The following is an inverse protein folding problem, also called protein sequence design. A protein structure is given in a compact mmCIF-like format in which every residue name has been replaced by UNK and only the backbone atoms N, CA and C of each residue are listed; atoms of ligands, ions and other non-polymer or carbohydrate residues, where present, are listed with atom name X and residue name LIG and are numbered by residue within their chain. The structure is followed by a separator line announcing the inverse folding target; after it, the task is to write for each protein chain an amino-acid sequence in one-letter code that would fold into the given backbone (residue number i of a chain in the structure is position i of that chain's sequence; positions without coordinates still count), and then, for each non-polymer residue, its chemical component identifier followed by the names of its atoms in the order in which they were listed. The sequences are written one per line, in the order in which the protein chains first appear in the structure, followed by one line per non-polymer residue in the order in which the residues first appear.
data_IF_713879976118
#
_entry.id   IF_713879976118
#
_cell.length_a   1.000
_cell.length_b   1.000
_cell.length_c   1.000
_cell.angle_alpha   90.00
_cell.angle_beta   90.00
_cell.angle_gamma   90.00
#
_symmetry.space_group_name_H-M   'P 1'
#
loop_
_entity.id
_entity.type
_entity.pdbx_description
1 polymer ?
#
# COMPACT_ATOMS: atom_id res chain seq x y z
N UNK A 1 -14.90 -5.75 0.54
CA UNK A 1 -15.96 -5.26 2.06
C UNK A 1 -15.62 -6.16 3.06
N UNK A 2 -15.88 -5.35 4.42
CA UNK A 2 -15.51 -6.15 5.66
C UNK A 2 -16.40 -6.19 6.22
N UNK A 3 -16.87 -7.15 7.11
CA UNK A 3 -18.42 -7.58 7.79
C UNK A 3 -17.79 -6.48 9.22
N UNK A 4 -18.52 -5.98 9.56
CA UNK A 4 -18.35 -4.90 10.94
C UNK A 4 -19.48 -5.63 11.73
N UNK A 5 -20.33 -6.36 11.55
CA UNK A 5 -21.58 -6.61 12.06
C UNK A 5 -22.36 -7.88 10.93
N UNK A 6 -22.69 -8.97 11.74
CA UNK A 6 -23.23 -10.12 11.60
C UNK A 6 -24.77 -9.34 11.62
N UNK A 7 -25.92 -10.26 11.04
CA UNK A 7 -27.01 -9.70 11.28
C UNK A 7 -27.89 -10.69 12.27
N UNK A 8 -28.43 -10.41 13.37
CA UNK A 8 -28.57 -11.03 14.57
C UNK A 8 -29.94 -10.84 14.82
N UNK A 9 -31.22 -11.72 14.68
CA UNK A 9 -32.17 -11.72 14.93
C UNK A 9 -32.66 -11.28 16.43
N UNK A 10 -33.98 -10.70 16.84
CA UNK A 10 -34.49 -10.33 17.83
C UNK A 10 -34.12 -11.16 18.98
N UNK A 11 -34.02 -12.54 18.51
CA UNK A 11 -33.99 -13.75 19.32
C UNK A 11 -32.41 -14.20 19.94
N UNK A 12 -31.30 -13.56 19.56
CA UNK A 12 -30.44 -13.89 19.33
C UNK A 12 -29.76 -14.84 18.20
N UNK A 13 -30.28 -15.23 17.44
CA UNK A 13 -29.94 -16.02 16.43
C UNK A 13 -29.10 -15.49 15.02
N UNK A 14 -27.75 -15.71 15.03
CA UNK A 14 -27.14 -15.22 13.95
C UNK A 14 -27.65 -15.42 12.82
N UNK A 15 -28.07 -14.75 11.38
CA UNK A 15 -28.53 -14.68 10.07
C UNK A 15 -27.46 -15.03 9.40
N UNK A 16 -27.49 -15.97 8.03
CA UNK A 16 -26.96 -15.61 7.43
C UNK A 16 -27.14 -14.70 6.12
N UNK A 17 -25.97 -13.82 5.53
CA UNK A 17 -25.73 -13.06 4.87
C UNK A 17 -26.53 -13.54 3.47
N UNK A 18 -27.32 -13.01 2.81
CA UNK A 18 -28.15 -13.44 1.60
C UNK A 18 -27.89 -12.68 0.30
N UNK A 19 -27.33 -11.09 0.99
CA UNK A 19 -27.02 -10.09 -0.10
C UNK A 19 -25.77 -9.43 -0.09
N UNK A 20 -25.22 -9.60 -1.16
CA UNK A 20 -23.80 -9.11 -1.81
C UNK A 20 -23.26 -7.64 -1.15
N UNK A 21 -22.84 -7.11 -0.97
CA UNK A 21 -22.33 -5.76 -0.54
C UNK A 21 -22.23 -5.27 -1.83
N UNK A 22 -22.87 -4.30 -2.32
CA UNK A 22 -21.91 -3.61 -3.80
C UNK A 22 -22.60 -2.51 -3.75
N UNK A 23 -22.27 -1.12 -4.19
CA UNK A 23 -22.40 0.29 -4.98
C UNK A 23 -22.07 1.13 -3.55
N UNK A 24 -21.40 0.59 -2.20
CA UNK A 24 -21.10 2.09 -1.70
C UNK A 24 -19.49 2.36 -1.71
N UNK A 25 -19.30 3.37 -2.29
CA UNK A 25 -17.57 3.41 -2.73
C UNK A 25 -17.40 4.57 -1.83
N UNK A 26 -17.80 5.44 -0.91
CA UNK A 26 -17.39 6.10 -0.12
C UNK A 26 -17.12 5.65 1.35
N UNK A 27 -16.39 4.06 1.46
CA UNK A 27 -15.74 4.00 2.67
C UNK A 27 -16.47 4.20 3.70
N UNK A 28 -17.52 4.98 3.79
CA UNK A 28 -18.31 4.75 5.15
C UNK A 28 -19.13 3.40 5.27
N UNK A 29 -19.34 2.94 6.53
CA UNK A 29 -20.09 1.92 7.07
C UNK A 29 -21.65 1.67 6.10
N UNK A 30 -22.16 1.02 5.71
CA UNK A 30 -23.89 0.74 4.98
C UNK A 30 -24.70 -0.66 5.89
N UNK A 31 -25.43 -0.44 5.53
CA UNK A 31 -26.51 -1.88 5.69
C UNK A 31 -27.28 -2.06 4.59
N UNK A 32 -26.84 -3.65 4.59
CA UNK A 32 -27.60 -4.00 3.58
C UNK A 32 -28.94 -4.46 3.81
N UNK A 33 -29.92 -5.23 3.23
CA UNK A 33 -31.41 -5.58 3.42
C UNK A 33 -31.68 -6.53 4.38
N UNK A 34 -31.01 -7.67 4.28
CA UNK A 34 -30.31 -8.63 5.60
C UNK A 34 -30.03 -8.50 6.42
N UNK A 35 -29.61 -6.92 6.84
CA UNK A 35 -28.83 -6.87 8.38
C UNK A 35 -27.95 -6.96 8.75
N UNK A 36 -26.76 -7.12 7.85
CA UNK A 36 -25.68 -6.95 7.85
C UNK A 36 -24.38 -5.33 7.66
N UNK A 37 -23.90 -5.03 8.27
CA UNK A 37 -23.48 -4.24 8.02
C UNK A 37 -21.44 -4.34 7.61
N UNK A 38 -21.26 -3.25 6.53
CA UNK A 38 -20.37 -3.74 5.60
C UNK A 38 -19.49 -2.27 5.73
N UNK A 39 -18.37 -2.87 5.67
CA UNK A 39 -17.52 -1.46 4.93
C UNK A 39 -16.64 -1.69 3.90
N UNK A 40 -16.65 -0.68 2.89
CA UNK A 40 -15.20 -0.81 2.20
C UNK A 40 -14.39 -0.48 2.05
N UNK A 41 -13.05 -1.42 2.21
CA UNK A 41 -11.76 -0.86 2.77
C UNK A 41 -10.76 -0.68 1.86
N UNK A 42 -10.93 -1.80 0.79
CA UNK A 42 -10.57 -0.87 -0.48
C UNK A 42 -10.89 -1.33 -1.71
N UNK A 43 -10.44 -0.95 -2.82
CA UNK A 43 -11.05 -0.65 -4.38
C UNK A 43 -9.46 -1.13 -5.41
N UNK A 44 -9.97 -2.48 -6.15
CA UNK A 44 -8.81 -2.86 -6.53
C UNK A 44 -9.07 -3.01 -8.38
N UNK A 45 -8.58 -2.15 -9.63
CA UNK A 45 -8.69 -1.79 -10.55
C UNK A 45 -8.50 -3.41 -11.27
N UNK A 46 -9.49 -3.54 -12.62
CA UNK A 46 -9.26 -4.80 -13.12
C UNK A 46 -7.86 -5.17 -13.81
N UNK A 47 -7.06 -4.03 -14.29
CA UNK A 47 -5.74 -4.26 -14.19
C UNK A 47 -4.48 -4.52 -13.34
N UNK A 48 -5.03 -4.18 -11.93
CA UNK A 48 -4.11 -4.78 -11.02
C UNK A 48 -4.27 -6.39 -11.00
N UNK A 49 -6.07 -6.37 -10.55
CA UNK A 49 -6.01 -8.06 -10.46
C UNK A 49 -5.55 -8.81 -11.71
N UNK A 50 -5.67 -8.21 -12.56
CA UNK A 50 -5.09 -9.05 -14.25
C UNK A 50 -3.67 -9.58 -13.62
N UNK A 51 -2.84 -8.33 -13.20
CA UNK A 51 -1.62 -8.31 -12.73
C UNK A 51 -1.05 -9.62 -12.03
N UNK A 52 -2.06 -9.03 -10.52
CA UNK A 52 -1.25 -9.66 -9.17
C UNK A 52 -2.27 -10.59 -8.44
N UNK A 53 -3.40 -10.51 -8.73
CA UNK A 53 -4.62 -11.22 -8.38
C UNK A 53 -4.18 -12.96 -8.70
N UNK A 54 -4.18 -14.19 -8.09
CA UNK A 54 -3.89 -15.12 -8.11
C UNK A 54 -4.85 -15.77 -7.11
N UNK A 55 -4.96 -17.31 -7.04
CA UNK A 55 -5.76 -18.42 -6.44
C UNK A 55 -5.60 -18.56 -4.95
N UNK A 56 -4.45 -17.82 -4.48
CA UNK A 56 -3.73 -17.77 -3.35
C UNK A 56 -3.66 -16.31 -2.42
N UNK A 57 -3.64 -15.51 -3.57
CA UNK A 57 -3.44 -13.93 -3.16
C UNK A 57 -3.41 -12.69 -3.81
N UNK A 58 -3.83 -11.78 -3.03
CA UNK A 58 -4.94 -10.95 -3.28
C UNK A 58 -4.10 -9.34 -3.35
N UNK A 59 -4.11 -9.01 -4.49
CA UNK A 59 -3.69 -7.53 -3.82
C UNK A 59 -4.11 -6.64 -3.29
N UNK A 60 -3.90 -6.11 -2.23
CA UNK A 60 -3.96 -5.27 -1.70
C UNK A 60 -3.06 -3.17 -1.96
N UNK A 61 -4.11 -2.75 -2.36
CA UNK A 61 -3.59 -1.24 -2.50
C UNK A 61 -3.99 -0.21 -2.01
N UNK A 62 -2.84 0.40 -1.67
CA UNK A 62 -2.95 1.96 -0.50
C UNK A 62 -2.12 3.27 -1.34
N UNK A 63 -2.73 3.94 -0.83
CA UNK A 63 -2.53 5.27 -1.20
C UNK A 63 -2.05 6.04 -0.46
N UNK A 64 -0.66 6.67 -0.56
CA UNK A 64 0.50 7.13 0.89
C UNK A 64 -0.18 8.73 0.13
N UNK A 65 -0.03 9.30 1.51
CA UNK A 65 -0.89 10.92 1.73
C UNK A 65 0.74 11.48 2.47
N UNK A 66 1.07 12.54 1.50
CA UNK A 66 2.06 13.78 1.82
C UNK A 66 1.87 13.79 4.09
N UNK A 67 3.41 14.36 3.92
CA UNK A 67 3.43 14.59 5.68
C UNK A 67 2.43 15.40 6.44
N UNK A 68 1.77 16.68 5.29
CA UNK A 68 0.48 17.02 5.68
C UNK A 68 -0.86 16.08 5.69
N UNK A 69 -1.06 15.17 5.69
CA UNK A 69 -2.19 14.27 5.66
C UNK A 69 -2.96 14.10 4.58
N UNK A 70 -2.62 14.75 3.29
CA UNK A 70 -3.55 15.07 2.01
C UNK A 70 -2.18 14.49 0.76
N UNK A 71 -2.69 14.53 -0.41
CA UNK A 71 -2.62 13.82 -1.85
C UNK A 71 -1.86 15.41 -2.60
N UNK A 72 -1.25 15.81 -3.03
CA UNK A 72 -0.36 17.03 -3.85
C UNK A 72 -1.52 17.28 -5.06
N UNK A 73 -2.00 18.38 -5.44
CA UNK A 73 -3.30 19.12 -6.54
C UNK A 73 -2.46 17.80 -7.83
N UNK A 74 -1.40 18.14 -8.56
CA UNK A 74 -0.54 17.10 -9.33
C UNK A 74 -0.66 16.00 -9.49
N UNK A 75 -0.59 15.16 -8.14
CA UNK A 75 -1.07 13.88 -8.26
C UNK A 75 -2.15 12.90 -8.52
N UNK A 76 -2.92 14.21 -7.62
CA UNK A 76 -4.31 13.81 -7.34
C UNK A 76 -4.77 14.13 -8.97
N UNK A 77 -4.75 14.55 -9.47
CA UNK A 77 -4.71 14.60 -11.46
C UNK A 77 -4.82 14.13 -11.79
N UNK A 78 -3.85 13.22 -11.18
CA UNK A 78 -3.12 11.85 -12.16
C UNK A 78 -3.43 10.36 -11.72
N UNK A 79 -4.74 10.48 -10.79
CA UNK A 79 -5.32 9.27 -10.13
C UNK A 79 -6.03 8.99 -11.09
N UNK A 80 -6.10 7.33 -11.30
CA UNK A 80 -7.28 6.56 -11.82
C UNK A 80 -8.66 6.89 -10.97
N UNK A 81 -9.71 6.25 -11.64
CA UNK A 81 -11.01 6.43 -10.95
C UNK A 81 -10.72 5.82 -9.59
N UNK A 82 -10.00 4.24 -9.78
CA UNK A 82 -9.93 3.59 -8.62
C UNK A 82 -9.10 4.23 -7.34
N UNK A 83 -7.74 4.28 -7.95
CA UNK A 83 -7.26 5.22 -6.74
C UNK A 83 -7.79 6.80 -5.89
N UNK A 84 -9.02 7.45 -6.91
CA UNK A 84 -9.55 8.27 -6.30
C UNK A 84 -10.54 7.97 -5.13
N UNK A 85 -11.44 6.74 -5.75
CA UNK A 85 -11.92 5.91 -4.69
C UNK A 85 -11.46 5.13 -3.42
N UNK A 86 -10.17 4.80 -3.54
CA UNK A 86 -9.36 4.61 -3.01
C UNK A 86 -9.01 5.31 -1.70
N UNK A 87 -8.50 6.58 -2.60
CA UNK A 87 -8.24 7.83 -1.55
C UNK A 87 -9.69 8.31 -0.53
N UNK A 88 -10.82 7.91 -1.25
CA UNK A 88 -12.03 8.76 -0.66
C UNK A 88 -12.36 7.29 0.56
N UNK A 89 -12.18 6.07 0.46
CA UNK A 89 -12.50 5.35 1.27
C UNK A 89 -11.10 5.61 2.74
N UNK A 90 -9.84 5.69 2.27
CA UNK A 90 -8.97 6.36 3.44
C UNK A 90 -9.40 7.57 4.24
N UNK A 91 -9.87 8.32 3.62
CA UNK A 91 -10.38 9.46 4.15
C UNK A 91 -11.93 9.40 4.82
N UNK A 92 -12.39 8.92 4.67
CA UNK A 92 -13.58 8.33 5.10
C UNK A 92 -13.10 7.61 6.59
N UNK A 93 -11.96 6.98 6.79
CA UNK A 93 -11.96 6.16 7.79
C UNK A 93 -11.77 7.41 9.02
N UNK A 94 -12.65 6.55 10.04
CA UNK A 94 -12.30 7.65 11.46
C UNK A 94 -11.76 7.13 12.77
N UNK A 95 -11.00 7.82 13.19
CA UNK A 95 -10.03 6.95 14.76
C UNK A 95 -10.88 6.45 15.62
N UNK A 96 -10.74 5.22 16.33
CA UNK A 96 -11.19 4.72 17.50
C UNK A 96 -12.91 4.96 17.44
N UNK A 97 -13.52 4.45 16.41
CA UNK A 97 -14.99 4.35 16.20
C UNK A 97 -15.23 2.34 16.91
N UNK A 98 -16.38 2.88 17.76
CA UNK A 98 -16.57 1.63 18.19
C UNK A 98 -17.61 0.87 17.58
N UNK A 99 -17.29 -0.23 16.82
CA UNK A 99 -17.86 -0.85 15.13
C UNK A 99 -18.99 -1.71 15.62
N UNK A 100 -18.65 -2.42 16.86
CA UNK A 100 -19.58 -3.41 17.35
C UNK A 100 -19.48 -3.98 18.98
N UNK A 101 -20.14 -4.59 19.52
CA UNK A 101 -20.15 -5.11 20.76
C UNK A 101 -20.34 -6.45 20.84
N UNK A 102 -20.01 -7.09 22.07
CA UNK A 102 -19.76 -8.73 22.27
C UNK A 102 -19.99 -8.89 23.57
N UNK A 103 -21.39 -9.39 23.61
CA UNK A 103 -21.20 -9.67 24.76
C UNK A 103 -21.30 -11.23 25.67
N UNK A 104 -20.48 -10.83 26.87
CA UNK A 104 -19.33 -11.81 27.18
C UNK A 104 -20.38 -12.48 28.48
N UNK A 105 -21.22 -12.15 28.86
CA UNK A 105 -22.33 -12.38 29.29
C UNK A 105 -24.16 -11.70 29.30
N UNK A 106 -25.20 -12.46 29.07
CA UNK A 106 -26.05 -11.87 28.90
C UNK A 106 -27.20 -11.25 29.52
N UNK A 107 -26.20 -11.88 30.84
CA UNK A 107 -27.32 -11.78 32.34
C UNK A 107 -28.62 -12.06 32.20
N UNK A 108 -29.41 -11.81 33.00
CA UNK A 108 -30.34 -12.68 33.09
C UNK A 108 -31.61 -11.85 34.08
N UNK A 109 -33.17 -12.45 34.01
CA UNK A 109 -34.39 -11.51 34.75
C UNK A 109 -34.40 -10.24 34.37
N UNK A 110 -34.12 -9.89 32.88
CA UNK A 110 -34.46 -8.06 32.88
C UNK A 110 -35.99 -8.09 31.74
N UNK A 111 -36.45 -7.68 32.98
CA UNK A 111 -37.75 -6.95 32.67
C UNK A 111 -38.09 -6.15 31.69
N UNK A 112 -36.89 -5.29 31.48
CA UNK A 112 -36.42 -4.28 29.64
C UNK A 112 -35.44 -4.22 29.51
N UNK A 113 -35.52 -3.36 28.57
CA UNK A 113 -33.98 -3.36 27.81
C UNK A 113 -33.27 -2.69 28.64
N UNK A 114 -32.17 -2.88 28.81
CA UNK A 114 -31.03 -1.96 29.59
C UNK A 114 -30.83 -0.98 29.02
N UNK A 115 -29.85 0.42 29.73
CA UNK A 115 -29.68 1.43 29.44
C UNK A 115 -28.12 1.21 29.00
N UNK A 116 -27.36 1.46 28.20
CA UNK A 116 -25.89 0.97 27.60
C UNK A 116 -25.07 2.55 27.69
N UNK A 117 -24.10 2.70 28.58
CA UNK A 117 -23.58 4.03 28.75
C UNK A 117 -22.23 3.26 28.19
N UNK A 118 -21.51 4.10 27.32
CA UNK A 118 -20.08 3.82 26.32
C UNK A 118 -19.19 5.10 27.47
N UNK A 119 -18.08 4.00 28.22
CA UNK A 119 -16.99 5.64 28.76
C UNK A 119 -15.81 4.95 28.05
N UNK A 120 -15.30 6.42 28.09
CA UNK A 120 -13.29 6.38 27.49
C UNK A 120 -12.96 7.25 27.30
N UNK A 121 -11.90 7.51 26.57
CA UNK A 121 -11.02 8.52 26.25
C UNK A 121 -11.50 8.92 25.25
N UNK A 122 -12.14 8.58 24.03
CA UNK A 122 -13.20 8.97 23.16
C UNK A 122 -14.66 9.80 23.40
N UNK A 123 -15.48 9.92 22.69
CA UNK A 123 -17.00 10.39 22.35
C UNK A 123 -17.91 9.88 21.51
N UNK A 124 -19.10 10.56 22.28
CA UNK A 124 -20.23 9.91 21.19
C UNK A 124 -20.59 8.56 20.28
N UNK A 125 -19.78 7.41 21.06
CA UNK A 125 -20.19 6.05 20.94
C UNK A 125 -22.08 5.97 21.55
N UNK A 126 -22.94 5.46 20.97
CA UNK A 126 -24.24 5.09 21.55
C UNK A 126 -24.67 3.38 20.93
N UNK A 127 -25.04 2.67 22.15
CA UNK A 127 -25.54 1.83 22.12
C UNK A 127 -27.14 1.21 21.92
N UNK A 128 -27.77 0.77 21.63
CA UNK A 128 -29.13 0.08 22.05
C UNK A 128 -28.49 -1.51 22.53
N UNK A 129 -29.70 -2.14 23.06
CA UNK A 129 -29.63 -3.32 23.68
C UNK A 129 -30.75 -4.03 23.26
N UNK A 130 -31.03 -5.05 22.79
CA UNK A 130 -32.49 -6.01 22.68
C UNK A 130 -32.33 -7.04 23.69
N UNK A 131 -33.41 -7.66 24.84
CA UNK A 131 -33.58 -8.68 25.82
C UNK A 131 -34.48 -9.67 24.71
N UNK A 132 -34.51 -10.66 24.73
CA UNK A 132 -35.24 -11.91 24.90
C UNK A 132 -35.06 -12.73 25.97
N UNK A 133 -36.27 -13.66 26.25
CA UNK A 133 -36.23 -14.19 27.21
C UNK A 133 -35.40 -13.74 28.52
N UNK A 134 -35.22 -12.69 28.89
CA UNK A 134 -34.93 -12.20 30.03
C UNK A 134 -33.40 -11.61 30.01
N UNK A 135 -32.85 -11.96 29.14
CA UNK A 135 -31.56 -11.98 28.77
C UNK A 135 -31.27 -10.71 27.22
N UNK A 136 -29.88 -10.24 27.48
CA UNK A 136 -29.27 -9.35 26.40
C UNK A 136 -29.07 -10.26 24.96
N UNK A 137 -29.90 -10.29 24.37
CA UNK A 137 -29.57 -10.98 23.38
C UNK A 137 -28.86 -10.41 22.13
N UNK A 138 -28.74 -9.31 22.00
CA UNK A 138 -28.55 -8.80 20.63
C UNK A 138 -27.69 -6.88 21.71
N UNK A 139 -26.55 -6.12 21.11
CA UNK A 139 -25.96 -5.21 21.05
C UNK A 139 -25.42 -4.13 19.88
N UNK A 140 -25.98 -3.19 19.52
CA UNK A 140 -25.68 -2.45 17.98
C UNK A 140 -25.53 -1.14 18.69
N UNK A 141 -24.70 -0.27 17.75
CA UNK A 141 -24.72 1.02 17.80
C UNK A 141 -26.01 1.52 16.94
N UNK A 142 -26.50 2.51 18.02
CA UNK A 142 -27.97 2.86 17.85
C UNK A 142 -28.43 3.13 16.49
N UNK A 143 -29.17 2.77 15.85
CA UNK A 143 -29.65 3.17 14.66
C UNK A 143 -30.84 4.12 14.90
N UNK A 144 -31.54 4.81 13.89
CA UNK A 144 -32.43 5.57 13.70
C UNK A 144 -33.74 5.12 13.55
N UNK A 145 -34.68 5.77 13.81
CA UNK A 145 -36.44 5.18 14.00
C UNK A 145 -36.44 4.57 12.50
N UNK A 146 -36.24 4.63 11.81
CA UNK A 146 -36.27 3.80 10.80
C UNK A 146 -35.50 2.33 10.27
N UNK A 147 -33.85 2.14 11.76
CA UNK A 147 -33.38 1.25 11.47
C UNK A 147 -32.05 1.33 10.47
N UNK A 148 -32.04 2.24 10.11
CA UNK A 148 -30.69 3.31 9.54
C UNK A 148 -29.66 3.00 10.39
N UNK A 149 -28.53 2.86 9.45
CA UNK A 149 -26.76 2.95 10.54
C UNK A 149 -27.28 4.92 10.86
N UNK A 150 -26.48 5.16 12.03
CA UNK A 150 -26.16 7.07 12.56
C UNK A 150 -24.79 6.58 12.69
N UNK A 151 -23.89 7.30 11.55
CA UNK A 151 -23.03 6.53 11.73
C UNK A 151 -22.18 7.60 12.84
N UNK A 152 -22.51 8.77 13.61
CA UNK A 152 -21.91 9.58 14.45
C UNK A 152 -22.27 8.78 16.23
N UNK A 153 -23.19 7.63 15.78
CA UNK A 153 -23.12 6.30 17.02
C UNK A 153 -22.11 5.57 17.45
N UNK A 154 -21.17 5.39 16.01
CA UNK A 154 -20.15 4.74 16.54
C UNK A 154 -18.94 5.33 16.73
N UNK A 155 -19.63 6.90 17.52
CA UNK A 155 -18.29 7.63 18.47
C UNK A 155 -17.31 7.60 17.29
N UNK A 156 -16.22 8.53 18.19
CA UNK A 156 -14.59 8.54 17.79
C UNK A 156 -13.88 9.11 18.45
N UNK A 157 -12.61 8.60 18.39
CA UNK A 157 -11.37 9.25 19.50
C UNK A 157 -10.94 8.02 20.35
N UNK A 158 -11.65 6.71 20.40
CA UNK A 158 -11.15 5.93 21.68
C UNK A 158 -10.37 5.00 21.77
N UNK A 159 -9.06 5.12 22.48
CA UNK A 159 -8.00 4.56 22.15
C UNK A 159 -8.31 3.32 23.30
N UNK A 160 -9.33 3.47 24.26
CA UNK A 160 -10.19 2.10 25.51
C UNK A 160 -11.56 2.88 25.27
N UNK A 161 -12.15 1.76 25.58
CA UNK A 161 -13.81 2.04 26.01
C UNK A 161 -14.23 0.98 26.75
N UNK A 162 -15.14 1.10 27.89
CA UNK A 162 -16.25 0.02 28.70
C UNK A 162 -17.36 0.29 28.22
N UNK A 163 -18.48 -0.66 28.77
CA UNK A 163 -19.85 -0.48 28.72
C UNK A 163 -20.43 -0.70 29.76
N UNK A 164 -21.44 0.41 30.91
CA UNK A 164 -21.92 0.29 31.69
C UNK A 164 -23.51 -0.33 31.46
N UNK A 165 -23.76 -1.00 31.73
CA UNK A 165 -24.84 -1.88 31.92
C UNK A 165 -25.88 -1.84 33.00
N UNK A 166 -27.20 -0.31 33.31
CA UNK A 166 -28.01 -0.17 33.66
C UNK A 166 -29.23 -0.44 33.51
N UNK A 167 -30.17 -0.31 34.61
CA UNK A 167 -31.66 -0.44 33.99
C UNK A 167 -32.10 -1.72 34.05
N UNK A 168 -33.34 -1.77 33.68
CA UNK A 168 -33.98 -3.60 32.97
C UNK A 168 -34.51 -3.87 34.75
N UNK A 169 -33.99 -3.91 35.45
CA UNK A 169 -34.41 -4.97 36.58
C UNK A 169 -33.68 -5.86 36.73
N UNK A 170 -32.43 -6.31 36.37
CA UNK A 170 -31.89 -7.94 36.19
C UNK A 170 -31.76 -8.93 37.25
N UNK A 171 -31.79 -10.19 37.44
CA UNK A 171 -31.27 -10.89 38.37
C UNK A 171 -30.02 -10.79 38.35
N UNK A 172 -29.26 -10.82 37.20
CA UNK A 172 -27.96 -10.83 37.15
C UNK A 172 -27.79 -9.96 35.68
N UNK A 173 -26.20 -8.98 36.25
CA UNK A 173 -26.40 -7.99 35.07
C UNK A 173 -25.32 -8.61 34.08
N UNK A 174 -26.14 -7.99 32.58
CA UNK A 174 -24.72 -8.59 31.72
C UNK A 174 -23.52 -7.73 31.55
N UNK A 175 -22.80 -8.17 30.97
CA UNK A 175 -21.33 -8.03 30.72
C UNK A 175 -20.93 -7.86 29.27
N UNK A 176 -21.09 -6.92 28.61
CA UNK A 176 -20.99 -5.75 27.30
C UNK A 176 -19.28 -5.34 27.40
N UNK A 177 -18.78 -5.84 26.06
CA UNK A 177 -17.65 -5.21 26.05
C UNK A 177 -17.43 -4.43 24.56
N UNK A 178 -17.31 -3.46 23.92
CA UNK A 178 -17.31 -2.65 22.87
C UNK A 178 -15.81 -3.05 22.02
N UNK A 179 -15.98 -3.01 20.67
CA UNK A 179 -15.25 -3.81 19.80
C UNK A 179 -14.84 -2.39 18.89
N UNK A 180 -13.17 -1.86 19.40
CA UNK A 180 -12.93 -0.87 18.87
C UNK A 180 -12.69 -0.97 17.20
N UNK A 181 -12.65 0.04 16.21
CA UNK A 181 -11.99 -0.25 15.49
C UNK A 181 -10.60 0.22 15.23
N UNK A 182 -9.89 -1.01 14.84
CA UNK A 182 -8.61 -0.72 15.11
C UNK A 182 -7.84 -0.11 13.20
N UNK A 183 -6.56 0.30 14.15
CA UNK A 183 -5.37 0.82 13.85
C UNK A 183 -4.56 2.62 13.58
N UNK A 184 -4.28 3.16 14.74
CA UNK A 184 -3.40 4.19 14.46
C UNK A 184 -2.15 4.29 13.44
N UNK A 185 -2.33 4.32 12.16
CA UNK A 185 -0.87 4.76 11.30
C UNK A 185 -0.58 5.98 12.03
N UNK A 186 -0.78 7.16 12.21
CA UNK A 186 0.03 8.05 12.83
C UNK A 186 -1.11 8.60 13.76
N UNK A 187 -0.63 9.94 14.43
CA UNK A 187 -1.37 10.57 15.40
C UNK A 187 -2.40 11.30 14.73
N UNK A 188 -2.84 11.60 13.51
CA UNK A 188 -3.73 12.05 12.98
C UNK A 188 -4.45 11.50 12.11
N UNK A 189 -4.01 10.41 11.74
CA UNK A 189 -5.02 9.46 11.01
C UNK A 189 -4.97 8.08 11.46
N UNK A 190 -6.10 7.01 10.89
CA UNK A 190 -6.23 5.90 11.55
C UNK A 190 -7.65 5.63 11.38
N UNK A 191 -8.15 4.45 11.72
CA UNK A 191 -9.07 3.79 11.68
C UNK A 191 -8.96 2.76 10.54
N UNK A 192 -10.67 2.27 10.86
CA UNK A 192 -11.11 0.68 9.90
C UNK A 192 -10.63 1.80 8.45
N UNK A 193 -9.84 1.11 7.65
CA UNK A 193 -9.72 1.64 6.29
C UNK A 193 -9.10 2.52 5.86
N UNK A 194 -8.34 3.36 6.88
CA UNK A 194 -7.12 4.10 6.77
C UNK A 194 -5.82 3.39 6.18
N UNK A 195 -5.65 2.37 6.80
CA UNK A 195 -4.44 1.63 5.95
C UNK A 195 -4.75 0.56 5.99
N UNK A 196 -5.39 -0.31 4.32
CA UNK A 196 -5.96 -1.32 3.91
C UNK A 196 -4.57 -2.59 4.05
N UNK A 197 -3.47 -2.57 4.09
CA UNK A 197 -2.72 -3.01 4.40
C UNK A 197 -2.41 -3.71 5.79
N UNK A 198 -2.46 -2.99 6.48
CA UNK A 198 -2.34 -3.13 7.96
C UNK A 198 -3.50 -4.00 8.35
N UNK A 199 -5.00 -3.35 7.81
CA UNK A 199 -6.20 -3.66 8.43
C UNK A 199 -6.53 -5.37 7.82
N UNK A 200 -5.68 -5.38 6.68
CA UNK A 200 -6.41 -6.87 5.91
C UNK A 200 -4.95 -7.65 6.56
N UNK A 201 -3.50 -7.34 6.84
CA UNK A 201 -2.47 -7.94 7.71
C UNK A 201 -1.81 -8.57 6.33
N UNK A 202 -1.53 -7.59 5.46
CA UNK A 202 -0.86 -7.75 4.37
C UNK A 202 0.49 -8.36 4.93
N UNK A 203 1.04 -9.36 4.17
CA UNK A 203 2.51 -10.01 5.12
C UNK A 203 3.52 -10.49 3.65
N UNK A 204 2.79 -10.34 2.62
CA UNK A 204 3.56 -10.66 1.11
C UNK A 204 3.71 -9.34 0.16
N UNK A 205 4.95 -9.50 -0.64
CA UNK A 205 5.07 -8.81 -1.38
C UNK A 205 5.48 -9.05 -3.30
N UNK A 206 4.30 -8.82 -3.86
CA UNK A 206 4.26 -9.48 -5.10
C UNK A 206 4.67 -8.32 -5.99
N UNK A 207 5.63 -9.00 -6.69
CA UNK A 207 5.87 -8.04 -8.53
C UNK A 207 5.63 -8.84 -9.73
N UNK A 208 4.45 -8.72 -10.16
CA UNK A 208 4.76 -8.36 -11.64
C UNK A 208 5.44 -7.95 -13.00
N UNK A 209 6.09 -8.93 -13.80
CA UNK A 209 6.89 -8.44 -14.96
C UNK A 209 5.99 -9.42 -16.19
N UNK A 210 5.99 -8.25 -17.24
CA UNK A 210 5.33 -8.87 -18.13
C UNK A 210 6.54 -8.16 -19.20
N UNK A 211 7.71 -9.44 -19.37
CA UNK A 211 7.99 -8.64 -20.56
C UNK A 211 7.72 -8.92 -22.10
N UNK A 212 7.90 -7.67 -22.68
CA UNK A 212 7.72 -7.31 -24.38
C UNK A 212 8.51 -7.94 -25.19
N UNK A 213 8.50 -8.87 -26.24
CA UNK A 213 9.03 -9.17 -27.10
C UNK A 213 10.05 -8.71 -27.50
N UNK A 214 10.85 -7.64 -27.73
CA UNK A 214 11.77 -6.48 -28.24
C UNK A 214 12.59 -7.23 -27.57
N UNK A 215 13.82 -6.76 -28.11
CA UNK A 215 15.53 -6.98 -27.30
C UNK A 215 15.77 -6.15 -26.66
N UNK A 216 15.04 -5.09 -25.62
CA UNK A 216 14.97 -4.09 -25.35
C UNK A 216 13.98 -3.82 -24.48
N UNK A 217 13.46 -4.77 -24.38
CA UNK A 217 12.26 -4.67 -22.94
C UNK A 217 13.17 -4.86 -21.65
N UNK A 218 11.69 -4.73 -20.53
CA UNK A 218 12.45 -4.83 -19.30
C UNK A 218 12.95 -5.91 -18.34
N UNK A 219 12.95 -6.91 -19.46
CA UNK A 219 13.42 -8.68 -19.17
C UNK A 219 14.90 -8.77 -21.08
N UNK A 220 15.62 -8.23 -20.82
CA UNK A 220 16.36 -8.76 -22.27
C UNK A 220 16.16 -10.32 -22.61
N UNK A 221 15.77 -10.72 -23.94
CA UNK A 221 15.83 -11.99 -24.84
C UNK A 221 17.41 -12.43 -24.61
N UNK A 222 17.65 -13.65 -24.58
CA UNK A 222 19.44 -13.94 -24.41
C UNK A 222 19.96 -13.13 -23.22
N UNK A 223 19.47 -12.95 -21.74
CA UNK A 223 19.66 -12.56 -20.97
C UNK A 223 20.37 -14.19 -20.20
N UNK A 224 21.51 -13.90 -19.67
CA UNK A 224 22.37 -15.15 -18.71
C UNK A 224 21.75 -14.41 -17.52
N UNK A 225 21.11 -14.92 -16.84
CA UNK A 225 20.64 -14.52 -15.46
C UNK A 225 21.13 -15.89 -14.98
N UNK A 226 22.26 -15.90 -14.16
CA UNK A 226 22.73 -17.09 -13.75
C UNK A 226 22.26 -16.88 -11.98
N UNK A 227 22.31 -16.02 -11.66
CA UNK A 227 22.51 -15.82 -9.95
C UNK A 227 21.22 -14.68 -10.17
N UNK A 228 20.43 -14.86 -8.77
CA UNK A 228 19.19 -13.42 -8.44
C UNK A 228 19.29 -13.57 -6.74
N UNK A 229 19.60 -12.67 -5.83
CA UNK A 229 20.12 -13.06 -5.20
C UNK A 229 18.79 -12.14 -4.53
N UNK A 230 18.21 -12.23 -3.23
CA UNK A 230 17.29 -11.31 -2.31
C UNK A 230 18.36 -11.07 -0.98
N UNK A 231 18.35 -9.45 -0.99
CA UNK A 231 19.32 -9.19 0.01
C UNK A 231 18.39 -8.61 1.24
N UNK A 232 18.89 -8.11 2.44
CA UNK A 232 18.31 -8.07 3.77
C UNK A 232 18.73 -6.89 4.47
N UNK A 233 18.34 -5.31 4.70
CA UNK A 233 18.85 -4.65 5.36
C UNK A 233 20.55 -4.13 4.43
N UNK A 234 20.45 -3.67 3.43
CA UNK A 234 21.76 -3.30 3.11
C UNK A 234 22.01 -1.88 3.54
N UNK A 235 23.68 -1.30 3.92
CA UNK A 235 24.01 -0.52 4.44
C UNK A 235 24.25 0.83 3.35
N UNK A 236 24.81 1.89 3.46
CA UNK A 236 24.99 2.85 2.84
C UNK A 236 26.34 2.82 2.67
N UNK A 237 27.06 3.06 1.52
CA UNK A 237 28.02 2.62 0.98
C UNK A 237 29.15 3.76 2.00
N UNK A 238 28.72 5.02 2.34
CA UNK A 238 29.24 5.79 2.72
C UNK A 238 30.27 5.72 4.15
N UNK A 239 30.57 4.38 4.63
CA UNK A 239 30.95 3.65 5.65
C UNK A 239 30.36 4.30 6.73
N UNK A 240 28.98 4.99 6.96
CA UNK A 240 28.11 5.14 8.10
C UNK A 240 27.64 4.36 8.92
N UNK A 241 27.46 3.06 8.38
CA UNK A 241 26.66 1.79 9.08
C UNK A 241 24.99 1.91 8.95
N UNK A 242 25.01 3.38 8.26
CA UNK A 242 23.27 3.71 7.93
C UNK A 242 22.40 2.23 6.98
N UNK A 243 21.24 2.24 7.29
CA UNK A 243 20.50 1.73 6.95
C UNK A 243 20.26 2.01 4.81
N UNK A 244 20.72 1.24 3.96
CA UNK A 244 20.07 2.04 2.88
C UNK A 244 18.59 1.76 2.48
N UNK A 245 18.00 2.80 2.11
CA UNK A 245 16.47 2.58 1.61
C UNK A 245 15.62 3.54 0.50
N UNK A 246 14.74 3.21 0.39
CA UNK A 246 15.10 3.66 -1.65
C UNK A 246 14.62 5.70 -0.92
N UNK A 247 14.79 6.06 -0.12
CA UNK A 247 14.44 7.35 0.09
C UNK A 247 16.11 7.54 0.26
N UNK A 248 17.41 7.46 1.06
CA UNK A 248 18.38 7.59 1.19
C UNK A 248 19.38 7.08 0.28
N UNK A 249 19.48 6.14 -0.82
CA UNK A 249 20.49 5.47 -1.71
C UNK A 249 19.52 5.43 -2.30
N UNK A 250 20.69 5.02 -3.85
CA UNK A 250 20.30 4.70 -4.86
C UNK A 250 21.13 3.42 -5.42
N UNK A 251 20.79 1.96 -6.02
CA UNK A 251 21.34 1.15 -6.82
C UNK A 251 22.29 1.09 -7.61
N UNK A 252 22.00 2.46 -8.54
CA UNK A 252 22.38 2.71 -9.73
C UNK A 252 23.51 3.96 -9.94
N UNK A 253 24.35 3.31 -11.47
CA UNK A 253 25.92 4.58 -10.96
C UNK A 253 24.92 5.85 -11.93
N UNK A 254 25.31 7.05 -11.71
CA UNK A 254 25.10 8.26 -11.77
C UNK A 254 25.85 9.18 -12.71
N UNK A 255 25.02 9.48 -13.71
CA UNK A 255 26.15 10.59 -14.47
C UNK A 255 25.65 11.81 -14.70
N UNK A 256 26.07 13.08 -13.91
CA UNK A 256 25.78 14.77 -13.59
C UNK A 256 25.92 15.44 -14.76
N UNK A 257 25.13 15.97 -15.28
CA UNK A 257 25.77 17.02 -16.98
C UNK A 257 25.20 18.50 -16.68
N UNK A 258 26.24 18.71 -16.69
CA UNK A 258 26.75 20.59 -16.75
C UNK A 258 25.76 21.40 -17.90
N UNK A 259 25.33 20.55 -19.07
CA UNK A 259 23.75 21.12 -19.81
C UNK A 259 23.83 19.76 -20.93
N UNK A 260 22.39 19.80 -21.31
CA UNK A 260 22.32 19.17 -22.00
C UNK A 260 21.58 19.60 -23.49
N UNK A 261 21.51 18.93 -24.72
CA UNK A 261 21.25 19.79 -25.36
C UNK A 261 20.48 19.13 -26.22
N UNK A 262 20.01 17.59 -25.96
CA UNK A 262 18.45 16.74 -25.84
C UNK A 262 18.53 15.69 -24.85
N UNK A 263 17.75 15.50 -24.53
CA UNK A 263 17.47 14.18 -23.15
C UNK A 263 17.42 12.90 -23.94
N UNK A 264 18.40 12.47 -22.98
CA UNK A 264 18.40 10.37 -22.73
C UNK A 264 17.09 9.65 -23.17
N UNK A 265 17.33 8.91 -24.03
CA UNK A 265 15.86 8.31 -23.47
C UNK A 265 16.40 6.88 -23.09
N UNK A 266 15.31 6.20 -22.41
CA UNK A 266 15.68 5.06 -21.73
C UNK A 266 16.33 3.32 -23.01
N UNK A 267 17.20 2.78 -22.29
CA UNK A 267 17.67 1.73 -22.92
C UNK A 267 18.77 2.11 -24.46
N UNK A 268 18.87 3.87 -24.27
CA UNK A 268 20.00 3.98 -25.20
C UNK A 268 21.90 3.49 -24.76
N UNK A 269 22.24 3.09 -25.49
CA UNK A 269 23.61 3.33 -25.53
C UNK A 269 24.26 4.21 -25.18
N UNK A 270 24.82 5.33 -23.81
CA UNK A 270 25.35 6.56 -24.70
C UNK A 270 27.24 6.06 -24.64
N UNK A 271 27.78 6.86 -25.39
CA UNK A 271 29.14 6.45 -25.37
C UNK A 271 29.63 8.02 -24.53
N UNK A 272 30.56 8.03 -24.08
CA UNK A 272 32.08 9.06 -23.17
C UNK A 272 32.76 9.65 -24.67
N UNK A 273 32.78 10.46 -25.39
CA UNK A 273 33.98 11.43 -26.13
C UNK A 273 34.95 11.47 -26.30
N UNK A 274 35.63 11.66 -24.58
CA UNK A 274 37.14 11.47 -24.17
C UNK A 274 37.22 9.89 -23.53
N UNK A 275 36.81 9.47 -22.80
CA UNK A 275 37.23 8.28 -21.87
C UNK A 275 36.70 6.72 -22.79
N UNK A 276 35.76 6.96 -23.80
CA UNK A 276 35.16 5.75 -24.53
C UNK A 276 33.99 5.17 -23.69
N UNK A 277 34.11 4.99 -22.58
CA UNK A 277 33.38 4.47 -21.32
C UNK A 277 31.65 4.36 -22.47
N UNK A 278 30.91 3.48 -22.25
CA UNK A 278 30.36 3.09 -23.00
C UNK A 278 29.14 2.49 -21.40
N UNK A 279 27.77 3.07 -21.58
CA UNK A 279 26.88 2.47 -20.39
C UNK A 279 25.36 2.29 -20.97
N UNK A 280 24.16 1.78 -20.51
CA UNK A 280 22.81 1.62 -21.04
C UNK A 280 22.43 2.82 -20.50
N UNK A 281 21.23 3.99 -20.65
CA UNK A 281 20.18 4.45 -19.88
C UNK A 281 19.28 3.47 -18.98
N UNK A 282 19.41 3.52 -17.66
CA UNK A 282 17.78 2.72 -17.09
C UNK A 282 16.86 3.87 -17.30
N UNK A 283 17.00 5.41 -16.59
CA UNK A 283 16.17 6.64 -16.98
C UNK A 283 16.97 7.54 -16.49
N UNK A 284 16.62 8.90 -17.18
CA UNK A 284 16.91 10.38 -16.95
C UNK A 284 16.06 10.67 -16.07
N UNK A 285 16.35 12.11 -14.70
CA UNK A 285 15.64 12.35 -13.97
C UNK A 285 14.92 13.97 -14.40
N UNK A 286 16.03 14.30 -16.11
CA UNK A 286 15.43 15.65 -16.11
C UNK A 286 14.20 16.11 -16.33
N UNK A 287 13.37 14.62 -16.96
CA UNK A 287 12.28 14.71 -17.45
C UNK A 287 12.00 15.62 -18.68
N UNK A 288 10.79 15.96 -19.41
CA UNK A 288 10.97 16.57 -20.64
C UNK A 288 10.73 17.89 -20.70
N UNK A 289 11.32 18.75 -19.43
CA UNK A 289 11.41 19.90 -19.36
C UNK A 289 12.38 20.80 -19.10
N UNK A 290 13.54 19.92 -18.94
CA UNK A 290 14.85 20.57 -17.83
C UNK A 290 15.77 20.00 -18.82
N UNK A 291 15.98 20.68 -19.90
CA UNK A 291 17.39 20.63 -20.83
C UNK A 291 18.47 21.20 -20.34
N UNK A 292 18.66 22.31 -18.53
CA UNK A 292 19.67 22.97 -18.52
C UNK A 292 21.03 22.09 -17.60
N UNK A 293 20.56 21.08 -16.36
CA UNK A 293 21.35 20.05 -15.40
C UNK A 293 20.43 18.86 -15.86
N UNK A 294 21.21 18.11 -15.20
CA UNK A 294 20.16 16.56 -15.06
C UNK A 294 21.17 15.48 -14.90
N UNK A 295 20.69 14.54 -14.00
CA UNK A 295 21.46 13.18 -13.32
C UNK A 295 20.65 11.95 -14.29
N UNK A 296 21.24 11.16 -14.97
CA UNK A 296 21.10 10.12 -15.73
C UNK A 296 21.39 8.86 -15.11
N UNK A 297 21.03 7.90 -14.97
CA UNK A 297 20.75 6.52 -14.20
C UNK A 297 21.22 5.84 -15.29
N UNK A 298 22.32 5.25 -15.15
CA UNK A 298 22.89 4.10 -15.77
C UNK A 298 23.61 2.90 -14.87
N UNK A 299 23.76 2.11 -15.95
CA UNK A 299 24.43 0.70 -15.62
C UNK A 299 25.50 0.39 -17.00
N UNK A 300 26.70 -0.57 -16.56
CA UNK A 300 27.26 -0.95 -17.86
C UNK A 300 27.26 -2.12 -17.35
N UNK A 301 27.90 -3.52 -18.39
CA UNK A 301 27.87 -4.17 -18.88
C UNK A 301 29.02 -4.94 -19.15
N UNK A 302 29.23 -6.66 -19.41
CA UNK A 302 30.56 -6.99 -19.69
C UNK A 302 30.70 -6.98 -21.20
N UNK A 303 29.62 -6.44 -22.13
CA UNK A 303 29.48 -5.92 -23.43
C UNK A 303 29.78 -4.75 -23.65
N UNK A 304 29.37 -3.93 -22.67
CA UNK A 304 30.17 -2.26 -22.89
C UNK A 304 31.18 -1.59 -21.95
N UNK A 305 31.61 -2.74 -21.59
CA UNK A 305 32.68 -2.88 -20.39
C UNK A 305 32.33 -1.81 -19.26
N UNK A 306 33.42 -1.97 -17.81
CA UNK A 306 33.23 -0.96 -17.04
C UNK A 306 34.19 0.51 -16.83
N UNK A 307 34.94 0.91 -18.07
CA UNK A 307 35.37 2.09 -18.22
C UNK A 307 34.67 3.13 -17.08
N UNK A 308 35.05 4.33 -16.15
CA UNK A 308 35.11 5.15 -16.02
C UNK A 308 34.74 6.39 -17.22
N UNK A 309 34.03 6.75 -17.07
CA UNK A 309 33.55 8.58 -17.51
C UNK A 309 34.70 9.42 -16.81
N UNK A 310 34.98 10.42 -17.85
CA UNK A 310 36.08 11.66 -17.39
C UNK A 310 34.82 13.20 -17.00
N UNK A 311 35.81 13.04 -15.84
CA UNK A 311 34.86 14.93 -16.20
C UNK A 311 34.92 15.52 -17.39
N UNK A 312 33.71 16.34 -17.60
CA UNK A 312 33.91 17.72 -18.37
C UNK A 312 33.71 16.86 -20.04
N UNK A 313 33.69 15.34 -20.14
CA UNK A 313 33.22 15.01 -21.53
C UNK A 313 32.25 14.90 -22.07
N UNK A 314 31.87 15.03 -23.14
CA UNK A 314 30.59 14.94 -23.96
C UNK A 314 30.32 13.60 -24.12
N UNK A 315 29.24 13.30 -23.43
CA UNK A 315 28.51 12.21 -23.68
C UNK A 315 27.34 11.86 -24.96
N UNK A 316 27.46 11.37 -25.46
CA UNK A 316 26.46 10.43 -26.57
C UNK A 316 25.89 9.39 -26.75
N UNK A 317 24.25 9.51 -27.18
CA UNK A 317 23.75 8.22 -27.57
C UNK A 317 23.54 8.02 -29.01
N UNK A 318 22.98 7.00 -29.26
CA UNK A 318 22.56 6.49 -30.91
C UNK A 318 21.31 8.00 -31.14
N UNK A 319 20.23 8.42 -30.45
CA UNK A 319 19.23 8.37 -31.07
C UNK A 319 19.67 10.23 -31.12
N UNK A 320 20.94 10.98 -31.25
CA UNK A 320 21.50 12.45 -31.53
C UNK A 320 21.20 13.03 -30.09
N UNK A 321 20.87 12.58 -28.53
CA UNK A 321 20.91 12.66 -27.29
C UNK A 321 22.59 13.31 -26.90
N UNK A 322 22.78 14.72 -26.62
CA UNK A 322 24.15 15.12 -26.24
C UNK A 322 24.11 15.68 -25.29
N UNK A 323 24.85 15.27 -24.25
CA UNK A 323 25.16 16.35 -22.94
C UNK A 323 26.74 16.54 -22.47
N UNK A 324 27.18 17.61 -21.81
CA UNK A 324 28.37 17.71 -21.07
C UNK A 324 28.18 17.41 -19.37
N UNK A 325 29.42 16.23 -19.29
CA UNK A 325 29.62 16.15 -18.09
C UNK A 325 29.92 17.54 -16.64
N UNK A 326 29.56 17.23 -15.31
CA UNK A 326 30.14 18.20 -14.36
C UNK A 326 31.75 18.36 -15.05
N UNK A 327 32.32 19.49 -14.71
CA UNK A 327 33.67 19.70 -14.62
C UNK A 327 34.35 19.02 -13.35
N UNK A 328 33.03 18.67 -12.25
CA UNK A 328 33.74 18.26 -10.67
C UNK A 328 33.50 17.27 -10.20
N UNK A 329 34.09 16.63 -8.96
CA UNK A 329 34.08 15.52 -8.28
C UNK A 329 32.71 14.47 -8.41
N UNK A 330 31.41 15.38 -8.91
CA UNK A 330 30.27 14.69 -8.71
C UNK A 330 29.56 13.61 -10.19
N UNK A 331 30.46 14.41 -11.22
CA UNK A 331 30.19 13.99 -12.82
C UNK A 331 29.83 12.35 -13.04
N UNK A 332 30.41 11.67 -12.28
CA UNK A 332 30.25 10.17 -12.46
C UNK A 332 30.15 9.75 -11.28
N UNK A 333 28.89 9.30 -10.53
CA UNK A 333 28.89 9.07 -9.00
C UNK A 333 28.52 6.91 -8.98
N UNK A 334 29.28 6.26 -8.40
CA UNK A 334 29.31 4.86 -7.94
C UNK A 334 27.80 4.27 -7.29
N UNK A 335 26.84 3.19 -7.28
CA UNK A 335 26.18 2.95 -6.20
C UNK A 335 26.52 3.22 -5.05
N UNK A 336 25.44 3.72 -4.08
CA UNK A 336 25.55 4.26 -3.10
C UNK A 336 25.43 2.88 -2.07
N UNK A 337 24.77 2.16 -2.60
CA UNK A 337 24.74 0.54 -1.48
C UNK A 337 26.12 0.33 -1.43
N UNK A 338 26.31 -0.42 0.13
CA UNK A 338 27.35 -1.37 0.14
C UNK A 338 27.27 -2.52 -0.40
N UNK A 339 27.63 -3.25 -1.47
CA UNK A 339 27.15 -4.37 -2.10
C UNK A 339 28.12 -5.66 -0.74
N UNK A 340 29.02 -5.50 -0.18
CA UNK A 340 29.38 -6.27 1.16
C UNK A 340 28.25 -6.08 2.44
N UNK A 341 27.18 -5.48 2.54
CA UNK A 341 26.37 -5.07 3.49
C UNK A 341 25.37 -5.65 3.48
N UNK A 342 24.28 -5.86 4.42
CA UNK A 342 22.99 -6.72 4.80
C UNK A 342 23.27 -8.10 4.82
N UNK A 343 22.20 -8.89 4.71
CA UNK A 343 22.06 -10.80 4.97
C UNK A 343 21.34 -10.83 3.97
N UNK A 344 21.84 -11.87 2.76
CA UNK A 344 21.83 -12.42 1.77
C UNK A 344 20.36 -13.98 2.65
N UNK A 345 18.93 -13.18 1.92
CA UNK A 345 18.02 -14.42 1.90
C UNK A 345 17.92 -15.67 1.17
N UNK A 346 18.24 -14.67 0.39
CA UNK A 346 17.68 -15.99 -1.26
C UNK A 346 18.80 -15.90 -2.47
N UNK A 347 19.28 -17.07 -2.58
CA UNK A 347 19.79 -17.26 -4.22
C UNK A 347 19.36 -18.04 -4.98
N UNK A 348 18.99 -17.72 -6.34
CA UNK A 348 18.53 -18.95 -6.57
C UNK A 348 19.95 -18.84 -8.42
N UNK A 349 20.31 -19.59 -8.81
CA UNK A 349 21.21 -20.06 -9.89
C UNK A 349 20.19 -20.06 -11.09
N UNK A 350 20.00 -19.58 -12.12
CA UNK A 350 18.98 -19.64 -13.26
C UNK A 350 19.55 -19.63 -14.38
N UNK A 351 18.89 -20.99 -15.50
CA UNK A 351 19.48 -20.61 -16.95
C UNK A 351 19.36 -19.61 -17.55
N UNK A 352 20.21 -19.59 -18.58
CA UNK A 352 19.63 -18.40 -19.57
C UNK A 352 18.14 -18.87 -20.03
N UNK A 353 17.69 -17.59 -20.16
CA UNK A 353 16.00 -17.52 -20.51
C UNK A 353 16.45 -16.99 -21.85
N UNK A 354 15.72 -18.00 -23.35
CA UNK A 354 15.64 -18.02 -24.59
C UNK A 354 14.55 -17.75 -24.89
N UNK A 355 13.71 -16.39 -25.66
CA UNK A 355 12.39 -16.31 -25.79
C UNK A 355 12.40 -16.88 -27.55
N UNK A 356 11.31 -17.75 -27.70
CA UNK A 356 10.89 -17.33 -29.25
C UNK A 356 10.43 -16.23 -29.55
N UNK A 357 10.55 -16.43 -30.87
CA UNK A 357 9.60 -15.05 -31.89
C UNK A 357 7.95 -15.68 -31.67
N UNK A 358 7.08 -14.58 -30.67
CA UNK A 358 6.13 -14.27 -30.20
C UNK A 358 5.38 -15.04 -28.57
N UNK A 359 6.18 -15.39 -28.08
CA UNK A 359 6.29 -16.21 -26.85
C UNK A 359 6.09 -15.20 -25.73
N UNK A 360 4.99 -14.53 -24.97
CA UNK A 360 4.87 -14.05 -23.97
C UNK A 360 4.89 -14.43 -22.69
N UNK A 361 4.89 -13.57 -21.61
CA UNK A 361 5.62 -14.43 -20.48
C UNK A 361 4.68 -13.20 -19.26
N UNK A 362 4.11 -13.89 -18.58
CA UNK A 362 3.83 -13.18 -17.15
C UNK A 362 4.71 -14.00 -15.84
N UNK A 363 5.52 -12.79 -15.39
CA UNK A 363 6.13 -13.36 -13.99
C UNK A 363 5.52 -12.97 -13.11
N UNK A 364 4.69 -13.81 -11.84
CA UNK A 364 4.75 -13.19 -10.93
C UNK A 364 5.26 -13.81 -9.67
N UNK A 365 6.31 -13.23 -9.10
CA UNK A 365 6.93 -13.26 -7.79
C UNK A 365 6.50 -12.69 -6.46
N UNK A 366 6.04 -13.72 -6.10
CA UNK A 366 5.51 -13.36 -4.34
C UNK A 366 6.58 -13.47 -3.52
N UNK A 367 6.91 -12.84 -2.32
CA UNK A 367 7.78 -13.02 -1.02
C UNK A 367 6.95 -12.72 -0.32
N UNK A 368 6.97 -13.62 1.05
CA UNK A 368 6.55 -14.05 1.88
C UNK A 368 7.26 -12.54 3.37
N UNK A 369 7.10 -11.71 4.03
CA UNK A 369 7.46 -11.20 4.85
C UNK A 369 7.40 -11.04 6.43
#
# INVERSE_FOLDING_TARGET
YMVLRKSISNTGVAIASTIEPTGNTSGTPFKTSDGYVWKMIYSISSATANKFQSANFMPVEFIDKDSAGGVSGARLAAFSSNQTEQLAIQEASILGQVVGYAIDNPGSGYSSAPTLTITGDGSSAIATATISGGAVVKVIPTEDGSGNLVQANFGSGYNFASVTVSGGSPDSAAIIRPILSTSRRTLDSGGLGDDPVSDLRSNALMFNAKPSGAERADFFINQQFRQVGLLKNPELGDSTSSPFTEETGNTLRTLNFASLSKAFEKDQVITGGTSGAKAIVDFDSTGPTGLAQGTLFIHQTDSNGFTSFTTGETITASGGSTGVLLSGGNHDSTPEVDPNSGQLLYIDNRSAITRASGQTEDLKIVIQV
#
